data_IF_770246373564
#
_entry.id   IF_770246373564
#
_cell.length_a   1.000
_cell.length_b   1.000
_cell.length_c   1.000
_cell.angle_alpha   90.00
_cell.angle_beta   90.00
_cell.angle_gamma   90.00
#
_symmetry.space_group_name_H-M   'P 1'
#
loop_
_entity.id
_entity.type
_entity.pdbx_description
1 polymer ?
#
# COMPACT_ATOMS: atom_id res chain seq x y z
N UNK A 1 12.45 -7.80 -21.62
CA UNK A 1 12.81 -7.50 -22.83
C UNK A 1 13.19 -7.81 -23.71
N UNK A 2 13.51 -9.43 -23.59
CA UNK A 2 14.63 -10.13 -24.70
C UNK A 2 15.99 -9.92 -24.53
N UNK A 3 16.26 -9.37 -24.00
CA UNK A 3 17.98 -9.03 -23.44
C UNK A 3 18.82 -10.57 -22.53
N UNK A 4 19.14 -10.53 -23.63
CA UNK A 4 20.58 -12.09 -22.38
C UNK A 4 21.68 -11.52 -22.06
N UNK A 5 22.46 -10.63 -22.10
CA UNK A 5 23.02 -9.65 -21.65
C UNK A 5 23.03 -8.25 -21.68
N UNK A 6 23.86 -7.43 -20.55
CA UNK A 6 23.46 -6.43 -20.62
C UNK A 6 24.50 -5.75 -19.63
N UNK A 7 25.16 -4.61 -19.50
CA UNK A 7 26.10 -4.12 -18.40
C UNK A 7 25.53 -3.24 -17.43
N UNK A 8 24.81 -4.14 -16.30
CA UNK A 8 24.15 -3.37 -14.90
C UNK A 8 25.51 -2.27 -14.45
N UNK A 9 24.61 -1.59 -13.67
CA UNK A 9 25.50 -0.57 -12.37
C UNK A 9 24.72 -0.19 -11.65
N UNK A 10 24.12 -0.80 -10.46
CA UNK A 10 23.90 -0.49 -9.56
C UNK A 10 24.44 0.36 -8.47
N UNK A 11 24.01 1.91 -8.73
CA UNK A 11 24.59 3.11 -7.61
C UNK A 11 23.76 3.13 -6.35
N UNK A 12 24.19 3.53 -5.46
CA UNK A 12 23.48 3.72 -3.90
C UNK A 12 22.47 4.57 -4.19
N UNK A 13 21.52 5.01 -3.26
CA UNK A 13 20.56 5.59 -3.28
C UNK A 13 21.53 6.91 -2.40
N UNK A 14 20.78 7.79 -3.24
CA UNK A 14 20.99 9.65 -2.58
C UNK A 14 19.93 9.87 -1.51
N UNK A 15 19.06 8.52 -0.94
CA UNK A 15 18.08 9.21 -0.42
C UNK A 15 18.40 8.36 1.27
N UNK A 16 18.47 9.06 2.50
CA UNK A 16 18.32 8.64 3.80
C UNK A 16 17.37 7.72 4.24
N UNK A 17 16.96 6.42 4.08
CA UNK A 17 15.66 5.77 4.33
C UNK A 17 16.14 5.50 5.94
N UNK A 18 16.73 5.50 6.57
CA UNK A 18 17.19 5.12 7.21
C UNK A 18 16.33 6.71 8.86
N UNK A 19 16.83 7.61 8.19
CA UNK A 19 16.15 8.95 8.84
C UNK A 19 14.73 9.90 8.45
N UNK A 20 14.83 9.10 7.03
CA UNK A 20 13.57 9.74 6.31
C UNK A 20 12.15 8.96 6.09
N UNK A 21 12.16 7.60 6.70
CA UNK A 21 10.80 6.31 6.06
C UNK A 21 10.48 5.96 7.20
N UNK A 22 9.38 5.54 7.64
CA UNK A 22 8.92 5.00 8.66
C UNK A 22 8.32 3.63 7.54
N UNK A 23 8.75 2.42 7.85
CA UNK A 23 8.27 0.95 7.66
C UNK A 23 6.79 0.75 8.68
N UNK A 24 5.81 0.39 7.71
CA UNK A 24 4.84 -0.04 9.04
C UNK A 24 4.25 -1.60 8.30
N UNK A 25 4.55 -2.36 9.12
CA UNK A 25 3.71 -3.80 8.54
C UNK A 25 2.62 -3.76 9.67
N UNK A 26 1.57 -3.93 8.90
CA UNK A 26 -0.22 -4.80 9.74
C UNK A 26 0.30 -5.67 10.00
N UNK A 27 0.62 -5.84 11.84
CA UNK A 27 0.65 -7.74 11.86
C UNK A 27 -0.99 -8.25 11.18
N UNK A 28 -1.31 -9.18 11.59
CA UNK A 28 -2.54 -10.20 11.02
C UNK A 28 -3.32 -10.01 10.36
N UNK A 29 -3.21 -9.67 9.10
CA UNK A 29 -3.53 -9.35 7.62
C UNK A 29 -4.31 -10.69 7.09
N UNK A 30 -5.04 -10.81 6.64
CA UNK A 30 -5.29 -12.00 5.99
C UNK A 30 -4.63 -12.36 4.70
N UNK A 31 -4.92 -13.36 4.38
CA UNK A 31 -4.40 -14.09 3.13
C UNK A 31 -5.00 -13.25 1.57
N UNK A 32 -4.67 -12.06 0.65
CA UNK A 32 -5.12 -11.19 -0.31
C UNK A 32 -5.95 -11.97 -1.15
N UNK A 33 -5.36 -12.82 -1.20
CA UNK A 33 -6.04 -13.94 -2.58
C UNK A 33 -6.92 -15.09 -2.09
N UNK A 34 -6.77 -16.21 -0.57
CA UNK A 34 -7.69 -16.86 -0.54
C UNK A 34 -8.90 -16.06 0.40
N UNK A 35 -8.41 -14.56 0.64
CA UNK A 35 -9.63 -14.36 1.89
C UNK A 35 -9.70 -12.71 1.21
N UNK A 36 -10.15 -12.22 -0.11
CA UNK A 36 -10.05 -11.23 -0.55
C UNK A 36 -10.81 -9.76 0.29
N UNK A 37 -12.20 -10.61 0.21
CA UNK A 37 -13.35 -10.10 0.40
C UNK A 37 -12.95 -9.64 2.51
N UNK A 38 -12.32 -10.28 3.50
CA UNK A 38 -11.89 -10.30 4.85
C UNK A 38 -10.35 -9.28 4.37
N UNK A 39 -9.37 -9.51 3.56
CA UNK A 39 -8.61 -8.14 3.42
C UNK A 39 -9.58 -7.32 3.17
N UNK A 40 -10.31 -6.96 2.06
CA UNK A 40 -10.48 -5.51 2.00
C UNK A 40 -10.97 -4.82 2.77
N UNK A 41 -12.01 -6.08 3.73
CA UNK A 41 -12.26 -4.69 4.61
C UNK A 41 -11.24 -4.52 5.78
N UNK A 42 -10.07 -5.83 6.56
CA UNK A 42 -9.08 -5.24 7.38
C UNK A 42 -8.25 -4.42 6.80
N UNK A 43 -7.77 -4.36 5.49
CA UNK A 43 -7.03 -3.41 5.16
C UNK A 43 -8.15 -1.58 4.74
N UNK A 44 -9.35 -1.60 4.76
CA UNK A 44 -10.06 -0.16 4.67
C UNK A 44 -9.76 -0.29 6.04
N UNK A 45 -10.01 -0.41 7.18
CA UNK A 45 -9.86 -0.51 8.55
C UNK A 45 -8.64 0.64 8.72
N UNK A 46 -7.42 -0.04 8.41
CA UNK A 46 -6.15 0.12 8.66
C UNK A 46 -5.80 1.73 8.18
N UNK A 47 -6.49 1.67 6.77
CA UNK A 47 -6.36 3.16 5.63
C UNK A 47 -7.01 3.85 6.57
N UNK A 48 -8.27 3.72 6.91
CA UNK A 48 -9.08 4.71 7.40
C UNK A 48 -8.12 4.94 8.97
N UNK A 49 -7.26 4.56 9.58
CA UNK A 49 -6.32 5.09 10.84
C UNK A 49 -5.79 5.67 10.19
N UNK A 50 -4.87 4.56 9.28
CA UNK A 50 -3.30 6.02 8.67
C UNK A 50 -3.77 7.07 8.51
N UNK A 51 -4.93 7.58 7.89
CA UNK A 51 -5.63 8.27 7.25
C UNK A 51 -6.14 9.52 8.14
N UNK A 52 -6.25 9.00 9.70
CA UNK A 52 -6.90 9.77 10.37
C UNK A 52 -5.52 9.95 11.08
N UNK A 53 -4.14 9.72 11.03
CA UNK A 53 -3.31 9.90 11.88
C UNK A 53 -2.27 10.83 10.69
N UNK A 54 -2.25 10.14 9.69
CA UNK A 54 -1.64 11.67 8.69
C UNK A 54 -3.02 12.51 8.46
N UNK A 55 -1.76 13.92 8.39
CA UNK A 55 -3.08 15.01 8.04
C UNK A 55 -2.79 15.65 6.76
N UNK A 56 -3.49 14.58 6.02
CA UNK A 56 -2.84 14.78 4.19
C UNK A 56 -1.79 14.44 3.92
N UNK A 57 -2.26 14.43 2.23
CA UNK A 57 -0.98 14.14 1.16
C UNK A 57 -0.83 12.19 1.29
N UNK A 58 -1.33 11.94 1.10
CA UNK A 58 -1.36 10.45 1.40
C UNK A 58 -1.88 9.59 0.00
N UNK A 59 -1.11 8.96 -0.37
CA UNK A 59 -1.08 8.10 -1.47
C UNK A 59 -1.57 6.53 -1.36
N UNK A 60 -2.94 6.01 -1.60
CA UNK A 60 -2.82 4.44 -1.38
C UNK A 60 -3.05 3.87 -2.74
N UNK A 61 -1.92 3.06 -3.08
CA UNK A 61 -1.57 2.16 -4.00
C UNK A 61 -2.89 0.68 -3.99
N UNK A 62 -3.42 0.79 -4.98
CA UNK A 62 -3.83 -0.67 -5.09
C UNK A 62 -3.22 -1.90 -6.10
N UNK A 63 -3.15 -3.03 -6.06
CA UNK A 63 -2.76 -3.81 -7.24
C UNK A 63 -3.95 -4.31 -7.90
N UNK A 64 -5.21 -4.20 -7.91
CA UNK A 64 -6.72 -4.26 -8.73
C UNK A 64 -7.54 -2.99 -8.27
N UNK A 65 -8.51 -2.64 -9.12
CA UNK A 65 -9.06 -1.78 -9.87
C UNK A 65 -10.54 -1.96 -8.58
N UNK A 66 -10.83 -3.62 -8.43
CA UNK A 66 -11.89 -3.68 -7.93
C UNK A 66 -11.91 -3.22 -6.28
N UNK A 67 -10.84 -3.73 -5.86
CA UNK A 67 -10.09 -3.44 -4.27
C UNK A 67 -10.50 -1.93 -4.05
N UNK A 68 -9.70 -0.99 -5.46
CA UNK A 68 -9.84 0.20 -5.05
C UNK A 68 -11.54 0.81 -5.19
N UNK A 69 -11.90 0.48 -5.52
CA UNK A 69 -13.74 0.77 -5.88
C UNK A 69 -14.15 0.93 -4.55
N UNK A 70 -13.77 -0.68 -3.83
CA UNK A 70 -14.76 -1.47 -2.30
C UNK A 70 -14.33 -0.39 -1.66
N UNK A 71 -13.00 -0.17 -1.46
CA UNK A 71 -12.36 0.76 -0.34
C UNK A 71 -12.87 1.96 -0.29
N UNK A 72 -12.88 2.30 -1.56
CA UNK A 72 -12.94 4.47 -2.00
C UNK A 72 -14.73 4.06 -1.69
N UNK A 73 -15.88 3.41 -1.97
CA UNK A 73 -16.68 3.56 -1.42
C UNK A 73 -17.18 3.19 0.15
N UNK A 74 -16.68 2.47 0.69
CA UNK A 74 -16.09 2.26 2.08
C UNK A 74 -15.69 3.40 2.79
N UNK A 75 -14.80 4.43 2.39
CA UNK A 75 -14.13 5.37 2.53
C UNK A 75 -14.70 6.47 2.38
N UNK A 76 -15.89 6.37 1.61
CA UNK A 76 -17.04 7.89 1.01
C UNK A 76 -17.95 7.88 2.35
N UNK A 77 -18.96 6.41 2.70
CA UNK A 77 -19.50 6.06 3.25
C UNK A 77 -19.17 6.73 4.91
N UNK A 78 -18.31 7.37 5.49
CA UNK A 78 -17.58 7.54 6.11
C UNK A 78 -17.33 9.04 6.50
N UNK A 79 -17.90 10.19 5.57
CA UNK A 79 -17.47 11.13 5.05
C UNK A 79 -18.70 12.47 5.42
#
# INVERSE_FOLDING_TARGET
>A
MGLEEGEELLLDSSFDYSRQVLLYIPSHMPDPWRQATLFSLRATEKIKKLLALIKGYTFVLFTSFQMLDEVYKLLKEDV
#
